data_IF_345895511153
#
_entry.id   IF_345895511153
#
_cell.length_a   1.000
_cell.length_b   1.000
_cell.length_c   1.000
_cell.angle_alpha   90.00
_cell.angle_beta   90.00
_cell.angle_gamma   90.00
#
_symmetry.space_group_name_H-M   'P 1'
#
loop_
_entity.id
_entity.type
_entity.pdbx_description
1 polymer ?
#
# COMPACT_ATOMS: atom_id res chain seq x y z
N UNK A 1 -4.86 -13.83 -21.74
CA UNK A 1 -4.67 -14.17 -20.97
C UNK A 1 -4.36 -13.42 -20.25
N UNK A 2 -4.79 -13.19 -19.71
CA UNK A 2 -5.31 -12.89 -19.17
C UNK A 2 -4.38 -12.33 -17.91
N UNK A 3 -3.83 -12.09 -17.23
CA UNK A 3 -3.06 -11.28 -16.90
C UNK A 3 -3.93 -10.55 -15.90
N UNK A 4 -5.33 -10.59 -15.96
CA UNK A 4 -6.05 -10.42 -15.30
C UNK A 4 -5.65 -10.61 -13.26
N UNK A 5 -4.54 -11.28 -13.43
CA UNK A 5 -4.48 -12.13 -12.23
C UNK A 5 -3.31 -11.37 -11.49
N UNK A 6 -2.70 -9.60 -12.40
CA UNK A 6 -1.63 -9.50 -11.44
C UNK A 6 -2.25 -8.40 -10.26
N UNK A 7 -1.45 -8.87 -9.27
CA UNK A 7 -1.88 -7.98 -7.82
C UNK A 7 -0.27 -8.13 -7.41
N UNK A 8 -1.16 -6.56 -6.17
CA UNK A 8 0.00 -6.09 -5.41
C UNK A 8 -0.15 -5.78 -4.32
N UNK A 9 0.50 -5.46 -3.62
CA UNK A 9 0.27 -4.78 -1.95
C UNK A 9 0.91 -3.85 -1.63
N UNK A 10 0.17 -2.83 -0.44
CA UNK A 10 0.97 -1.63 -0.23
C UNK A 10 2.28 -1.52 0.09
N UNK A 11 3.18 -2.45 0.48
CA UNK A 11 4.63 -2.72 0.27
C UNK A 11 5.35 -2.59 -0.92
N UNK A 12 4.40 -3.35 -1.96
CA UNK A 12 5.03 -2.61 -3.30
C UNK A 12 5.12 -1.92 -3.98
N UNK A 13 4.02 -0.90 -3.40
CA UNK A 13 3.72 0.62 -3.96
C UNK A 13 5.21 1.69 -3.29
N UNK A 14 5.12 0.92 -1.82
CA UNK A 14 6.27 1.91 -0.81
C UNK A 14 7.76 1.66 -1.80
N UNK A 15 7.96 0.64 -2.01
CA UNK A 15 9.20 0.22 -2.81
C UNK A 15 8.96 0.35 -3.97
N UNK A 16 8.46 0.46 -4.76
CA UNK A 16 8.74 1.38 -6.06
C UNK A 16 8.93 2.37 -5.73
N UNK A 17 8.16 3.33 -4.93
CA UNK A 17 8.43 4.74 -4.81
C UNK A 17 9.70 4.85 -3.82
N UNK A 18 10.28 3.81 -3.58
CA UNK A 18 11.30 4.10 -3.19
C UNK A 18 11.12 4.98 -1.20
N UNK A 19 10.05 4.98 -0.93
CA UNK A 19 9.57 5.17 0.47
C UNK A 19 10.22 4.34 1.56
N UNK A 20 10.92 4.33 2.59
CA UNK A 20 10.83 3.65 3.64
C UNK A 20 9.32 3.41 3.94
N UNK A 21 9.24 1.92 3.97
CA UNK A 21 7.79 1.19 4.68
C UNK A 21 8.19 1.00 6.37
N UNK A 22 8.07 2.17 6.86
CA UNK A 22 7.76 2.15 8.57
C UNK A 22 6.27 2.74 8.63
N UNK A 23 5.82 2.53 9.66
CA UNK A 23 4.89 2.40 10.77
C UNK A 23 5.15 3.98 10.87
N UNK A 24 3.98 4.75 11.05
CA UNK A 24 2.67 4.51 10.42
C UNK A 24 2.54 4.90 9.20
N UNK A 25 3.52 5.34 8.80
CA UNK A 25 3.15 5.54 6.62
C UNK A 25 2.40 4.23 6.35
N UNK A 26 3.00 3.47 6.35
CA UNK A 26 1.76 1.98 6.16
C UNK A 26 0.75 1.94 6.40
N UNK A 27 0.71 1.80 7.67
CA UNK A 27 -0.78 1.83 8.29
C UNK A 27 -1.79 2.61 7.99
N UNK A 28 -1.60 4.14 7.39
CA UNK A 28 -2.15 5.13 7.04
C UNK A 28 -2.60 4.98 5.55
N UNK A 29 -1.76 4.80 4.62
CA UNK A 29 -1.53 3.70 3.25
C UNK A 29 -2.68 2.68 2.85
N UNK A 30 -2.85 1.82 4.17
CA UNK A 30 -3.27 0.63 4.19
C UNK A 30 -4.82 1.06 4.22
N UNK A 31 -4.86 1.99 5.37
CA UNK A 31 -6.33 2.06 5.56
C UNK A 31 -7.27 2.95 4.81
N UNK A 32 -6.31 3.96 3.89
CA UNK A 32 -7.02 4.32 2.87
C UNK A 32 -7.34 3.62 1.53
N UNK A 33 -6.20 3.13 1.31
CA UNK A 33 -6.65 1.94 0.52
C UNK A 33 -7.39 1.36 0.45
N UNK A 34 -7.89 0.60 1.00
CA UNK A 34 -8.73 -0.58 2.11
C UNK A 34 -9.65 0.26 1.83
N UNK A 35 -10.41 1.45 2.24
CA UNK A 35 -11.47 2.16 1.97
C UNK A 35 -11.84 2.56 1.13
N UNK A 36 -10.53 3.18 0.20
CA UNK A 36 -11.21 3.26 -1.38
C UNK A 36 -12.08 1.69 -2.07
N UNK A 37 -10.92 0.57 -1.56
CA UNK A 37 -11.43 -0.57 -2.40
C UNK A 37 -12.55 -0.97 -2.09
N UNK A 38 -13.13 -0.55 -0.71
CA UNK A 38 -14.75 -1.11 -0.05
C UNK A 38 -15.59 -0.04 -0.68
N UNK A 39 -15.48 1.33 -1.25
CA UNK A 39 -16.35 2.13 -2.03
C UNK A 39 -16.51 1.68 -3.69
N UNK A 40 -15.21 1.01 -3.73
CA UNK A 40 -15.09 0.82 -5.55
C UNK A 40 -16.37 -0.67 -5.83
N UNK A 41 -15.77 -1.56 -4.72
CA UNK A 41 -16.40 -2.62 -4.49
C UNK A 41 -17.50 -3.23 -3.73
N UNK A 42 -17.48 -2.98 -2.96
CA UNK A 42 -18.54 -3.20 -1.80
C UNK A 42 -17.90 -3.84 -0.59
N UNK A 43 -16.90 -4.38 -0.49
CA UNK A 43 -16.36 -5.43 -0.26
C UNK A 43 -15.05 -5.17 0.52
N UNK A 44 -13.96 -6.16 1.54
CA UNK A 44 -12.87 -6.34 1.92
C UNK A 44 -11.85 -6.49 0.86
N UNK A 45 -10.94 -6.29 0.67
CA UNK A 45 -10.04 -6.90 0.12
C UNK A 45 -9.21 -7.65 0.30
N UNK A 46 -8.75 -9.25 -0.48
CA UNK A 46 -8.55 -10.48 0.19
C UNK A 46 -6.93 -10.26 0.72
N UNK A 47 -6.69 -11.37 1.64
CA UNK A 47 -5.51 -10.90 2.24
C UNK A 47 -4.64 -12.09 1.99
N UNK A 48 -3.21 -12.12 2.14
CA UNK A 48 -2.40 -13.48 1.76
C UNK A 48 -0.76 -13.22 2.52
N UNK A 49 -0.47 -14.71 3.29
CA UNK A 49 0.51 -14.71 3.93
C UNK A 49 1.61 -14.51 3.42
N UNK A 50 2.59 -13.38 4.26
CA UNK A 50 3.90 -13.04 3.34
C UNK A 50 4.90 -12.72 4.43
N UNK A 51 6.16 -12.98 4.21
CA UNK A 51 6.93 -12.72 4.72
C UNK A 51 7.31 -11.24 5.45
N UNK A 52 7.40 -10.84 6.75
CA UNK A 52 7.79 -9.09 6.80
C UNK A 52 8.88 -8.63 6.09
N UNK A 53 8.48 -7.29 6.21
CA UNK A 53 9.37 -6.79 4.97
C UNK A 53 10.61 -6.33 5.80
N UNK A 54 10.66 -6.81 7.48
CA UNK A 54 11.74 -6.99 8.38
C UNK A 54 12.57 -8.53 7.94
N UNK A 55 11.94 -9.18 6.94
CA UNK A 55 12.90 -10.51 6.73
C UNK A 55 12.21 -11.69 8.22
N UNK A 56 11.76 -10.98 8.84
CA UNK A 56 11.40 -12.29 10.45
C UNK A 56 9.73 -12.04 10.43
N UNK A 57 9.16 -13.56 10.52
CA UNK A 57 7.84 -13.53 10.60
C UNK A 57 7.26 -13.48 9.40
N UNK A 58 5.86 -13.82 9.40
CA UNK A 58 4.79 -13.65 8.53
C UNK A 58 3.57 -12.97 9.28
N UNK A 59 2.76 -11.94 7.89
CA UNK A 59 2.21 -10.95 8.09
C UNK A 59 0.83 -11.44 6.87
N UNK A 60 -0.24 -10.95 7.20
CA UNK A 60 -1.45 -11.07 6.04
C UNK A 60 -1.48 -9.75 5.57
N UNK A 61 -1.29 -9.79 4.47
CA UNK A 61 -1.41 -8.26 3.79
C UNK A 61 -2.44 -8.46 2.60
N UNK A 62 -3.06 -7.17 2.62
CA UNK A 62 -4.13 -7.23 1.67
C UNK A 62 -3.75 -6.83 0.11
N UNK A 63 -4.02 -7.80 -0.49
CA UNK A 63 -4.02 -7.93 -1.76
C UNK A 63 -5.04 -7.41 -2.75
N UNK A 64 -4.31 -6.36 -3.76
CA UNK A 64 -4.95 -5.27 -4.60
C UNK A 64 -4.96 -5.88 -6.07
N UNK A 65 -6.01 -5.77 -6.74
CA UNK A 65 -5.62 -5.79 -8.19
C UNK A 65 -5.09 -4.99 -9.15
N UNK A 66 -4.23 -4.94 -9.91
CA UNK A 66 -3.37 -4.19 -10.29
C UNK A 66 -4.19 -2.71 -11.25
N UNK A 67 -5.40 -2.41 -11.08
CA UNK A 67 -6.67 -1.35 -11.45
C UNK A 67 -6.24 -0.65 -10.46
N UNK A 68 -5.78 -0.91 -9.04
CA UNK A 68 -6.06 0.01 -8.14
C UNK A 68 -4.37 0.63 -7.69
N UNK A 69 -3.63 0.23 -8.65
CA UNK A 69 -1.96 0.61 -8.90
C UNK A 69 -1.87 2.38 -8.80
N UNK A 70 -2.77 2.90 -9.44
CA UNK A 70 -2.35 4.56 -9.76
C UNK A 70 -3.14 5.23 -8.67
N UNK A 71 -3.97 4.37 -7.90
CA UNK A 71 -4.64 5.25 -6.43
C UNK A 71 -3.62 4.81 -5.63
N UNK A 72 -3.42 3.51 -5.21
CA UNK A 72 -2.38 3.14 -4.19
C UNK A 72 -1.31 4.38 -4.03
N UNK A 73 -0.75 4.63 -5.36
CA UNK A 73 0.66 5.36 -5.79
C UNK A 73 0.05 6.50 -5.33
N UNK A 74 -0.92 6.84 -5.55
CA UNK A 74 -1.66 8.78 -5.55
C UNK A 74 -1.43 8.50 -3.56
N UNK A 75 -1.96 8.17 -2.80
CA UNK A 75 -1.92 7.48 -1.43
C UNK A 75 -0.28 7.73 -1.13
N UNK A 76 0.49 7.18 -1.84
CA UNK A 76 1.71 6.86 -0.80
C UNK A 76 2.50 8.22 -1.61
N UNK A 77 2.37 8.85 -2.86
CA UNK A 77 3.17 9.99 -2.86
C UNK A 77 2.55 11.18 -2.14
N UNK A 78 1.72 10.87 -1.84
CA UNK A 78 0.78 12.03 -0.55
C UNK A 78 1.56 11.81 0.57
N UNK A 79 1.45 11.10 0.92
CA UNK A 79 2.34 10.80 2.02
C UNK A 79 3.87 10.97 2.43
N UNK A 80 4.37 10.62 0.97
CA UNK A 80 5.84 10.96 1.22
C UNK A 80 6.17 12.51 1.10
N UNK A 81 5.18 12.89 0.48
CA UNK A 81 5.26 15.10 0.42
C UNK A 81 4.79 15.64 1.75
N UNK A 82 4.21 15.02 2.82
CA UNK A 82 3.66 15.38 3.98
C UNK A 82 4.86 15.35 4.47
N UNK A 83 5.38 13.98 4.86
CA UNK A 83 6.49 13.84 5.33
C UNK A 83 7.94 14.58 4.84
N UNK A 84 8.12 14.77 4.01
CA UNK A 84 9.20 15.97 3.03
C UNK A 84 8.75 17.09 3.99
N UNK A 85 7.54 17.26 3.87
CA UNK A 85 6.90 18.89 4.79
C UNK A 85 7.51 18.89 5.94
N UNK A 86 7.11 17.67 6.74
CA UNK A 86 7.09 17.65 8.32
C UNK A 86 8.61 18.09 8.62
N UNK A 87 9.92 17.28 7.83
CA UNK A 87 11.30 17.60 8.07
C UNK A 87 11.66 18.63 7.88
N UNK A 88 11.04 19.52 6.69
CA UNK A 88 11.86 21.11 6.32
C UNK A 88 10.99 21.90 7.41
N UNK A 89 9.91 21.41 8.37
CA UNK A 89 9.33 22.47 9.62
C UNK A 89 11.04 22.31 10.69
N UNK A 90 12.03 21.45 10.67
CA UNK A 90 12.82 21.39 11.45
C UNK A 90 14.28 21.74 11.33
#
# INVERSE_FOLDING_TARGET
MNNSTATFTIIDVFKHLKFEAVKPYTWSAGLQLVKHYQEETGGLPPKELRTKTSGVGVHCFAIYPIEFWDEAEKIVKGLKAEKARQMEMF
#
